data_IF_606384742617
#
_entry.id   IF_606384742617
#
_cell.length_a   1.000
_cell.length_b   1.000
_cell.length_c   1.000
_cell.angle_alpha   90.00
_cell.angle_beta   90.00
_cell.angle_gamma   90.00
#
_symmetry.space_group_name_H-M   'P 1'
#
loop_
_entity.id
_entity.type
_entity.pdbx_description
1 polymer ?
#
# COMPACT_ATOMS: atom_id res chain seq x y z
N UNK A 1 -23.49 24.88 16.18
CA UNK A 1 -23.39 24.63 14.96
C UNK A 1 -22.63 25.16 14.24
N UNK A 2 -21.86 24.32 13.34
CA UNK A 2 -20.92 24.95 12.74
C UNK A 2 -21.00 25.61 11.68
N UNK A 3 -20.13 26.84 11.56
CA UNK A 3 -20.38 27.50 10.20
C UNK A 3 -20.07 26.89 9.00
N UNK A 4 -20.19 27.35 7.67
CA UNK A 4 -19.82 26.65 6.45
C UNK A 4 -18.51 26.25 6.23
N UNK A 5 -18.18 27.49 6.93
CA UNK A 5 -16.23 27.64 6.57
C UNK A 5 -15.80 26.64 7.15
N UNK A 6 -16.53 26.37 8.16
CA UNK A 6 -15.47 25.29 9.98
C UNK A 6 -16.34 23.78 9.34
N UNK A 7 -17.14 23.80 8.99
CA UNK A 7 -17.35 22.26 8.22
C UNK A 7 -16.26 21.85 7.15
N UNK A 8 -15.87 23.00 5.83
CA UNK A 8 -14.97 22.32 4.69
C UNK A 8 -13.46 22.60 5.97
N UNK A 9 -13.19 22.97 6.70
CA UNK A 9 -12.05 22.80 7.48
C UNK A 9 -12.09 21.26 8.14
N UNK A 10 -13.35 20.96 8.51
CA UNK A 10 -13.17 20.14 9.37
C UNK A 10 -13.23 18.55 8.37
N UNK A 11 -13.83 19.23 7.16
CA UNK A 11 -13.71 17.90 6.36
C UNK A 11 -12.25 17.55 5.79
N UNK A 12 -11.51 18.57 5.39
CA UNK A 12 -10.16 18.55 5.01
C UNK A 12 -9.51 17.85 6.25
N UNK A 13 -9.67 17.99 7.77
CA UNK A 13 -8.72 17.62 8.64
C UNK A 13 -9.35 16.05 8.82
N UNK A 14 -10.63 15.83 8.48
CA UNK A 14 -10.93 14.25 8.70
C UNK A 14 -10.23 13.45 7.12
N UNK A 15 -10.23 13.64 6.24
CA UNK A 15 -9.49 13.24 5.60
C UNK A 15 -8.05 12.79 5.93
N UNK A 16 -7.40 13.65 7.00
CA UNK A 16 -5.93 13.47 7.43
C UNK A 16 -6.12 12.20 8.61
N UNK A 17 -7.01 12.93 9.71
CA UNK A 17 -6.96 12.06 11.12
C UNK A 17 -8.17 11.05 10.87
N UNK A 18 -9.30 10.83 10.23
CA UNK A 18 -10.27 9.44 10.15
C UNK A 18 -9.38 8.91 9.33
N UNK A 19 -9.20 9.12 7.67
CA UNK A 19 -9.69 8.27 6.56
C UNK A 19 -7.77 7.38 6.77
N UNK A 20 -7.10 8.41 6.68
CA UNK A 20 -5.81 8.12 6.57
C UNK A 20 -5.66 6.75 7.84
N UNK A 21 -5.90 7.04 9.24
CA UNK A 21 -6.20 6.11 10.49
C UNK A 21 -6.79 5.06 10.03
N UNK A 22 -7.66 4.70 9.82
CA UNK A 22 -8.77 3.88 8.84
C UNK A 22 -8.17 3.05 8.12
N UNK A 23 -7.28 3.76 7.16
CA UNK A 23 -6.50 2.94 6.31
C UNK A 23 -5.55 2.62 7.04
N UNK A 24 -4.58 2.29 7.76
CA UNK A 24 -3.64 1.59 8.72
C UNK A 24 -4.37 1.14 9.45
N UNK A 25 -5.28 0.95 10.44
CA UNK A 25 -5.74 0.47 11.73
C UNK A 25 -6.73 -0.79 10.79
N UNK A 26 -7.56 -0.58 10.02
CA UNK A 26 -8.33 -1.46 9.52
C UNK A 26 -7.88 -2.68 9.38
N UNK A 27 -8.36 -3.57 10.10
CA UNK A 27 -8.17 -5.16 9.24
C UNK A 27 -9.45 -6.13 8.73
N UNK A 28 -10.28 -5.57 8.46
CA UNK A 28 -11.80 -5.55 7.60
C UNK A 28 -11.57 -5.35 6.31
N UNK A 29 -11.59 -5.96 5.16
CA UNK A 29 -11.16 -5.61 3.69
C UNK A 29 -12.78 -5.08 2.95
N UNK A 30 -13.56 -5.52 4.00
CA UNK A 30 -15.29 -4.21 3.80
C UNK A 30 -14.69 -3.08 3.87
N UNK A 31 -14.58 -2.64 5.24
CA UNK A 31 -14.19 -1.60 5.86
C UNK A 31 -12.90 -0.70 5.30
N UNK A 32 -11.71 -1.15 4.95
CA UNK A 32 -11.16 -0.48 3.89
C UNK A 32 -11.06 -0.04 2.49
N UNK A 33 -12.25 -1.10 1.69
CA UNK A 33 -12.96 -0.40 0.50
C UNK A 33 -13.41 0.28 0.93
N UNK A 34 -14.72 0.47 1.76
CA UNK A 34 -14.99 1.94 2.00
C UNK A 34 -14.58 3.47 2.09
N UNK A 35 -13.25 3.12 2.66
CA UNK A 35 -12.57 4.53 2.71
C UNK A 35 -11.54 4.75 1.57
N UNK A 36 -11.56 3.25 1.00
CA UNK A 36 -10.40 3.64 -0.66
C UNK A 36 -12.05 4.44 -1.27
N UNK A 37 -12.99 3.79 -1.42
CA UNK A 37 -14.02 4.51 -2.52
C UNK A 37 -14.57 5.93 -2.00
N UNK A 38 -14.41 5.98 -0.94
CA UNK A 38 -14.74 7.79 -0.09
C UNK A 38 -13.37 8.60 -0.52
N UNK A 39 -11.85 8.01 -0.75
CA UNK A 39 -10.82 8.96 -1.48
C UNK A 39 -10.89 8.97 -3.04
N UNK A 40 -11.21 7.64 -3.44
CA UNK A 40 -11.58 8.21 -5.24
C UNK A 40 -12.98 8.98 -5.14
N UNK A 41 -13.88 8.93 -4.57
CA UNK A 41 -14.98 10.18 -4.53
C UNK A 41 -14.30 11.41 -4.34
N UNK A 42 -13.18 11.53 -3.34
CA UNK A 42 -12.66 12.87 -2.72
C UNK A 42 -11.71 13.29 -4.24
N UNK A 43 -10.84 12.75 -4.76
CA UNK A 43 -10.13 13.02 -5.91
C UNK A 43 -11.03 12.86 -7.15
N UNK A 44 -12.03 12.24 -7.34
CA UNK A 44 -13.04 12.91 -8.53
C UNK A 44 -14.04 14.21 -8.17
N UNK A 45 -13.76 14.43 -7.06
CA UNK A 45 -14.47 15.86 -7.04
C UNK A 45 -13.44 17.17 -6.49
N UNK A 46 -12.00 16.87 -6.72
CA UNK A 46 -11.22 17.70 -7.07
C UNK A 46 -11.36 18.89 -7.98
N UNK A 47 -10.87 20.28 -8.29
CA UNK A 47 -11.59 21.47 -9.66
C UNK A 47 -10.22 20.73 -10.31
N UNK A 48 -10.41 20.75 -11.95
CA UNK A 48 -9.42 19.95 -12.76
C UNK A 48 -8.29 20.66 -13.13
N UNK A 49 -8.28 21.77 -13.12
CA UNK A 49 -7.15 22.64 -13.04
C UNK A 49 -6.87 23.45 -11.68
N UNK A 50 -5.70 22.96 -11.26
CA UNK A 50 -5.02 23.80 -10.14
C UNK A 50 -4.60 25.31 -10.50
N UNK A 51 -5.85 26.06 -9.41
CA UNK A 51 -5.70 27.56 -9.08
C UNK A 51 -3.94 27.68 -9.02
N UNK A 52 -3.39 28.77 -10.58
CA UNK A 52 -1.89 28.62 -10.09
C UNK A 52 -1.71 29.40 -9.15
N UNK A 53 -1.49 28.70 -7.61
CA UNK A 53 -0.93 28.78 -6.55
C UNK A 53 0.63 29.88 -6.89
N UNK A 54 0.84 30.87 -6.88
CA UNK A 54 2.12 31.41 -6.70
C UNK A 54 3.42 30.55 -6.59
N UNK A 55 4.56 30.70 -6.86
CA UNK A 55 5.40 29.79 -7.32
C UNK A 55 6.32 30.46 -6.04
N UNK A 56 5.49 30.37 -4.77
CA UNK A 56 6.44 30.56 -2.83
C UNK A 56 6.48 29.21 -2.71
N UNK A 57 8.25 29.40 -2.86
CA UNK A 57 8.54 28.40 -1.89
C UNK A 57 7.83 27.04 -1.35
N UNK A 58 8.31 25.42 -1.46
CA UNK A 58 7.96 24.39 -0.99
C UNK A 58 7.03 24.35 0.06
N UNK A 59 6.35 24.61 0.34
CA UNK A 59 4.98 24.22 0.88
C UNK A 59 5.04 23.68 2.25
N UNK A 60 6.24 24.24 3.07
CA UNK A 60 6.57 22.97 3.99
C UNK A 60 5.35 23.70 5.28
N UNK A 61 5.00 22.03 4.93
CA UNK A 61 3.10 22.20 5.43
C UNK A 61 2.93 23.37 6.18
N UNK A 62 1.35 24.36 5.37
CA UNK A 62 0.88 24.75 6.31
C UNK A 62 -0.12 23.60 7.14
N UNK A 63 1.01 22.77 7.93
CA UNK A 63 0.17 21.59 8.61
C UNK A 63 -0.79 21.80 9.36
N UNK A 64 -1.86 21.52 9.41
CA UNK A 64 -2.94 21.35 10.41
C UNK A 64 -2.94 22.55 11.64
N UNK A 65 -1.94 22.43 12.42
CA UNK A 65 -1.57 24.26 13.10
C UNK A 65 -1.56 25.43 12.21
N UNK A 66 -1.38 25.69 10.80
CA UNK A 66 -1.98 26.87 10.60
C UNK A 66 -3.86 26.80 10.12
N UNK A 67 -4.17 26.07 10.00
CA UNK A 67 -5.63 25.97 9.62
C UNK A 67 -6.26 25.63 11.13
N UNK A 68 -5.59 25.44 12.35
CA UNK A 68 -5.63 25.28 13.38
C UNK A 68 -5.61 27.13 13.71
N UNK A 69 -4.36 27.10 14.03
CA UNK A 69 -4.48 28.63 13.71
C UNK A 69 -5.46 29.52 13.24
N UNK A 70 -5.45 29.35 11.79
CA UNK A 70 -6.43 30.25 11.23
C UNK A 70 -7.69 30.28 12.16
N UNK A 71 -8.57 29.12 12.05
CA UNK A 71 -9.64 28.99 12.58
C UNK A 71 -9.60 29.47 14.33
N UNK A 72 -8.67 28.69 14.99
CA UNK A 72 -8.69 29.58 16.29
C UNK A 72 -8.58 31.44 16.21
N UNK A 73 -8.21 31.63 15.13
CA UNK A 73 -8.40 33.19 15.02
C UNK A 73 -10.21 33.58 14.03
N UNK A 74 -10.74 33.04 14.11
CA UNK A 74 -11.64 33.00 13.41
C UNK A 74 -11.35 33.78 11.25
N UNK A 75 -10.24 33.34 11.22
CA UNK A 75 -9.97 33.91 10.03
C UNK A 75 -10.87 32.98 8.93
N UNK A 76 -11.23 33.46 7.95
CA UNK A 76 -11.75 33.07 6.84
C UNK A 76 -10.03 32.27 6.03
N UNK A 77 -10.70 30.91 5.66
CA UNK A 77 -9.12 30.73 5.01
C UNK A 77 -9.51 30.47 3.34
N UNK A 78 -8.77 30.90 2.63
CA UNK A 78 -8.87 30.83 1.25
C UNK A 78 -9.42 29.78 0.67
N UNK A 79 -10.41 29.19 0.48
CA UNK A 79 -10.49 28.25 -0.54
C UNK A 79 -9.32 27.70 -1.29
N UNK A 80 -8.68 28.08 -2.13
CA UNK A 80 -7.51 27.76 -2.90
C UNK A 80 -6.69 26.96 -1.47
N UNK A 81 -6.31 27.82 -0.50
CA UNK A 81 -4.86 27.12 0.56
C UNK A 81 -6.29 25.77 1.70
N UNK A 82 -7.07 25.71 1.45
CA UNK A 82 -7.77 24.39 1.68
C UNK A 82 -8.24 23.19 0.58
N UNK A 83 -7.93 24.11 -0.66
CA UNK A 83 -7.73 22.84 -1.51
C UNK A 83 -6.51 22.08 -1.44
N UNK A 84 -5.26 23.21 -1.54
CA UNK A 84 -3.96 22.95 -1.67
C UNK A 84 -3.36 21.56 -0.27
N UNK A 85 -4.45 22.17 0.54
CA UNK A 85 -4.48 21.29 1.81
C UNK A 85 -4.66 19.83 1.60
N UNK A 86 -6.13 20.12 1.19
CA UNK A 86 -7.00 18.51 0.56
C UNK A 86 -6.34 17.94 -0.09
N UNK A 87 -5.49 18.22 -1.20
CA UNK A 87 -4.56 17.43 -2.59
C UNK A 87 -3.57 16.93 -1.43
N UNK A 88 -2.56 17.69 -0.59
CA UNK A 88 -1.86 17.00 0.29
C UNK A 88 -2.31 16.23 0.81
N UNK A 89 -3.21 16.08 1.68
CA UNK A 89 -3.87 15.15 2.57
C UNK A 89 -4.28 13.62 2.19
N UNK A 90 -5.01 13.85 0.82
CA UNK A 90 -4.95 12.82 -0.13
C UNK A 90 -3.92 12.09 -0.30
N UNK A 91 -2.78 12.50 -0.88
CA UNK A 91 -1.93 11.69 -0.97
C UNK A 91 -1.23 11.67 0.15
N UNK A 92 -1.11 11.78 1.21
CA UNK A 92 -0.42 11.33 2.43
C UNK A 92 -2.08 10.02 2.94
N UNK A 93 -2.73 10.02 2.48
CA UNK A 93 -3.48 8.38 2.30
C UNK A 93 -3.28 7.78 1.36
N UNK A 94 -2.80 8.20 0.61
CA UNK A 94 -2.06 7.23 -1.02
C UNK A 94 -0.94 6.46 -0.59
N UNK A 95 -0.07 7.19 -0.40
CA UNK A 95 1.08 7.16 0.64
C UNK A 95 1.04 5.68 1.86
N UNK A 96 0.28 6.44 2.71
CA UNK A 96 -0.51 4.86 3.61
C UNK A 96 -0.36 3.56 3.10
N UNK A 97 -1.06 3.56 2.04
CA UNK A 97 -0.94 2.90 1.00
C UNK A 97 -0.06 1.73 0.97
N UNK A 98 1.08 1.77 0.65
CA UNK A 98 2.81 1.31 1.00
C UNK A 98 2.67 0.44 2.24
N UNK A 99 2.07 1.04 3.60
CA UNK A 99 2.33 0.52 4.57
C UNK A 99 1.45 -1.01 4.95
N UNK A 100 0.24 -0.31 4.34
CA UNK A 100 -1.22 -1.84 4.26
C UNK A 100 -0.47 -2.97 3.44
N UNK A 101 0.54 -2.51 2.11
CA UNK A 101 0.36 -2.99 1.05
C UNK A 101 1.01 -4.61 1.46
N UNK A 102 1.80 -4.58 2.41
CA UNK A 102 2.48 -5.86 3.15
C UNK A 102 1.06 -7.22 2.66
N UNK A 103 -0.31 -6.50 3.61
CA UNK A 103 -1.31 -7.43 3.91
C UNK A 103 -1.61 -8.16 2.40
N UNK A 104 -2.07 -9.24 2.24
CA UNK A 104 -2.19 -9.90 1.05
C UNK A 104 -3.65 -9.29 0.76
N UNK A 105 -4.22 -9.22 1.55
CA UNK A 105 -6.21 -8.44 1.59
C UNK A 105 -6.21 -6.97 0.54
N UNK A 106 -5.78 -6.36 1.29
CA UNK A 106 -5.31 -5.36 0.95
C UNK A 106 -4.74 -4.49 -0.66
N UNK A 107 -3.60 -5.53 -1.40
CA UNK A 107 -3.07 -5.06 -2.07
C UNK A 107 -3.95 -4.84 -3.76
N UNK A 108 -4.61 -5.41 -4.00
CA UNK A 108 -6.00 -5.13 -5.16
C UNK A 108 -6.60 -3.58 -5.05
N UNK A 109 -6.73 -3.50 -3.78
CA UNK A 109 -7.61 -2.24 -3.58
C UNK A 109 -6.49 -1.00 -3.73
N UNK A 110 -5.40 -1.36 -3.50
CA UNK A 110 -4.70 -0.26 -3.35
C UNK A 110 -4.16 -0.07 -4.63
N UNK A 111 -4.05 -1.49 -5.41
CA UNK A 111 -3.51 -1.24 -7.20
C UNK A 111 -4.40 -0.48 -7.40
N UNK A 112 -5.65 -0.51 -6.96
CA UNK A 112 -6.88 0.37 -7.78
C UNK A 112 -7.17 2.09 -7.49
N UNK A 113 -6.66 2.19 -6.06
CA UNK A 113 -6.13 2.98 -5.73
C UNK A 113 -5.18 4.01 -6.15
N UNK A 114 -4.40 3.57 -6.81
CA UNK A 114 -3.32 3.97 -7.39
C UNK A 114 -3.77 4.21 -9.03
N UNK A 115 -4.46 3.32 -9.66
CA UNK A 115 -4.77 3.38 -11.02
C UNK A 115 -5.89 4.09 -10.71
N UNK A 116 -6.41 4.58 -10.19
CA UNK A 116 -7.60 6.32 -9.97
C UNK A 116 -6.84 6.99 -9.96
N UNK A 117 -6.21 7.42 -8.71
CA UNK A 117 -4.93 8.61 -8.87
C UNK A 117 -4.22 9.00 -10.04
N UNK A 118 -3.69 7.75 -10.87
CA UNK A 118 -2.97 8.18 -12.41
C UNK A 118 -4.04 8.63 -13.28
N UNK A 119 -5.12 8.22 -12.90
CA UNK A 119 -6.32 9.14 -13.78
C UNK A 119 -6.82 10.18 -14.08
N UNK A 120 -6.65 10.56 -12.65
CA UNK A 120 -6.79 12.02 -11.89
C UNK A 120 -5.58 13.09 -11.49
N UNK A 121 -4.49 12.49 -12.23
CA UNK A 121 -3.26 12.71 -11.70
C UNK A 121 -3.66 14.73 -12.83
N UNK A 122 -4.00 15.04 -13.33
CA UNK A 122 -3.70 16.19 -14.09
C UNK A 122 -4.53 17.23 -12.73
N UNK A 123 -5.10 16.74 -12.40
CA UNK A 123 -5.81 17.78 -10.94
C UNK A 123 -4.63 17.89 -9.54
N UNK A 124 -3.91 17.77 -10.08
CA UNK A 124 -2.55 17.71 -8.63
C UNK A 124 -2.02 18.69 -9.29
N UNK A 125 -1.00 19.47 -8.40
CA UNK A 125 0.15 20.44 -8.64
C UNK A 125 1.25 19.28 -9.23
N UNK A 126 2.45 19.92 -10.10
CA UNK A 126 3.54 19.42 -10.70
C UNK A 126 4.30 18.36 -9.67
N UNK A 127 4.25 19.31 -8.94
CA UNK A 127 5.60 18.73 -7.55
C UNK A 127 4.45 17.47 -6.70
N UNK A 128 3.21 17.98 -6.35
CA UNK A 128 2.49 16.65 -5.99
C UNK A 128 2.23 15.68 -7.13
N UNK A 129 2.40 16.02 -8.28
CA UNK A 129 2.33 14.63 -9.56
C UNK A 129 3.46 13.48 -9.08
N UNK A 130 4.70 14.33 -9.04
CA UNK A 130 5.83 13.09 -8.55
C UNK A 130 5.78 12.25 -7.70
N UNK A 131 4.82 12.79 -6.57
CA UNK A 131 4.23 11.93 -5.36
C UNK A 131 3.49 10.58 -5.73
N UNK A 132 2.70 10.92 -6.56
CA UNK A 132 1.47 9.40 -7.30
C UNK A 132 2.50 9.46 -8.41
N UNK A 133 3.46 9.92 -8.99
CA UNK A 133 4.78 8.95 -10.20
C UNK A 133 5.42 7.76 -9.11
N UNK A 134 5.88 8.50 -8.03
CA UNK A 134 6.26 7.67 -7.18
C UNK A 134 5.90 6.15 -6.54
N UNK A 135 4.44 6.60 -6.53
CA UNK A 135 3.82 4.98 -5.79
C UNK A 135 3.42 4.37 -7.10
N UNK A 136 3.04 4.85 -7.98
CA UNK A 136 2.93 3.82 -9.35
C UNK A 136 4.24 3.68 -9.71
N UNK A 137 5.30 4.10 -9.72
CA UNK A 137 6.68 2.94 -9.56
C UNK A 137 6.75 2.17 -8.33
N UNK A 138 6.11 2.22 -7.35
CA UNK A 138 5.82 1.18 -6.11
C UNK A 138 5.48 0.06 -6.99
N UNK A 139 4.07 0.62 -7.36
CA UNK A 139 2.98 -0.68 -7.47
C UNK A 139 3.77 -1.78 -8.46
N UNK A 140 4.18 -0.76 -9.48
CA UNK A 140 4.69 -1.57 -10.57
C UNK A 140 5.70 -2.60 -10.22
N UNK A 141 7.04 -2.33 -9.20
CA UNK A 141 7.77 -3.09 -8.82
C UNK A 141 7.39 -4.31 -7.73
N UNK A 142 6.04 -3.58 -7.29
CA UNK A 142 5.38 -4.86 -6.37
C UNK A 142 4.70 -5.99 -7.51
N UNK A 143 4.01 -5.23 -8.39
CA UNK A 143 3.17 -6.34 -9.29
C UNK A 143 4.12 -7.21 -9.88
N UNK A 144 5.62 -6.80 -10.07
CA UNK A 144 6.73 -7.22 -10.79
C UNK A 144 7.82 -8.42 -10.06
N UNK A 145 7.91 -8.26 -8.64
CA UNK A 145 7.92 -8.98 -7.96
C UNK A 145 6.96 -10.25 -7.54
N UNK A 146 5.69 -9.92 -7.65
CA UNK A 146 4.86 -10.44 -7.13
C UNK A 146 5.06 -11.62 -8.50
N UNK A 147 5.04 -11.14 -9.64
CA UNK A 147 5.33 -12.04 -11.06
C UNK A 147 6.13 -12.99 -10.95
N UNK A 148 7.41 -12.08 -10.22
CA UNK A 148 8.72 -13.49 -10.19
C UNK A 148 8.65 -14.48 -9.16
N UNK A 149 7.52 -14.40 -8.53
CA UNK A 149 7.44 -15.62 -7.26
C UNK A 149 8.61 -15.43 -6.33
N UNK A 150 8.82 -16.52 -5.56
CA UNK A 150 9.14 -15.90 -4.24
C UNK A 150 10.61 -16.41 -4.54
N UNK A 151 11.51 -15.90 -4.20
CA UNK A 151 13.15 -16.59 -4.29
C UNK A 151 12.85 -17.69 -3.83
N UNK A 152 14.34 -18.55 -4.49
CA UNK A 152 14.94 -20.22 -4.58
C UNK A 152 15.53 -19.72 -2.52
N UNK A 153 15.48 -18.95 -2.01
CA UNK A 153 16.37 -18.50 -1.38
C UNK A 153 15.07 -18.32 0.07
N UNK A 154 13.71 -18.05 -0.49
CA UNK A 154 12.67 -17.60 0.19
C UNK A 154 11.78 -18.89 0.64
N UNK A 155 11.65 -19.84 -1.05
CA UNK A 155 11.06 -20.74 -0.84
C UNK A 155 11.90 -22.05 0.00
N UNK A 156 13.46 -22.02 0.12
CA UNK A 156 14.13 -22.86 0.91
C UNK A 156 14.38 -22.27 2.36
N UNK A 157 14.29 -21.29 2.85
CA UNK A 157 14.06 -21.01 3.89
C UNK A 157 12.39 -21.61 4.80
N UNK A 158 11.30 -21.46 4.02
CA UNK A 158 9.81 -22.16 4.39
C UNK A 158 9.61 -23.02 4.16
N UNK A 159 10.83 -24.16 3.53
CA UNK A 159 10.69 -25.47 3.89
C UNK A 159 10.88 -26.81 4.89
N UNK A 160 9.73 -26.88 5.25
CA UNK A 160 10.17 -27.52 6.29
C UNK A 160 11.13 -29.48 6.22
N UNK A 161 11.58 -29.64 7.25
CA UNK A 161 11.95 -30.71 7.13
C UNK A 161 11.30 -32.15 6.94
N UNK A 162 10.12 -32.54 7.09
CA UNK A 162 9.14 -32.92 6.72
C UNK A 162 9.10 -32.86 5.07
N UNK A 163 8.96 -31.49 4.01
CA UNK A 163 8.75 -31.38 3.09
C UNK A 163 10.01 -31.69 1.92
N UNK A 164 11.25 -31.42 2.75
CA UNK A 164 12.22 -31.96 2.25
C UNK A 164 12.55 -33.54 1.61
N UNK A 165 12.64 -34.21 2.91
CA UNK A 165 11.89 -35.51 2.98
C UNK A 165 11.27 -36.24 2.05
N UNK A 166 9.99 -35.34 2.30
CA UNK A 166 8.87 -36.33 1.13
C UNK A 166 9.37 -36.00 -0.23
N UNK A 167 10.03 -34.54 -0.40
CA UNK A 167 10.43 -34.74 -1.99
C UNK A 167 11.87 -35.57 -2.70
N UNK A 168 12.85 -35.92 -1.47
CA UNK A 168 13.62 -36.69 -1.52
C UNK A 168 13.24 -38.30 -1.48
N UNK A 169 12.04 -38.68 -1.28
CA UNK A 169 11.56 -40.04 -1.25
C UNK A 169 10.29 -39.93 -2.45
N UNK A 170 10.09 -39.21 -2.82
CA UNK A 170 9.16 -38.81 -4.06
C UNK A 170 10.11 -39.74 -5.67
N UNK A 171 11.32 -39.00 -5.28
CA UNK A 171 11.94 -39.00 -6.55
C UNK A 171 12.84 -40.69 -5.71
N UNK A 172 12.41 -41.39 -4.95
CA UNK A 172 13.61 -42.66 -4.94
C UNK A 172 12.89 -43.35 -5.72
N UNK A 173 13.74 -44.66 -6.23
CA UNK A 173 13.01 -45.49 -6.84
C UNK A 173 12.49 -46.77 -5.97
N UNK A 174 11.48 -47.17 -5.60
CA UNK A 174 11.80 -48.09 -4.23
C UNK A 174 11.62 -49.34 -5.20
N UNK A 175 12.82 -50.30 -5.30
CA UNK A 175 13.03 -51.46 -6.06
C UNK A 175 11.78 -52.55 -5.00
N UNK A 176 11.24 -53.56 -5.86
CA UNK A 176 10.51 -54.34 -5.48
C UNK A 176 10.84 -55.75 -4.45
N UNK A 177 12.37 -55.10 -3.90
CA UNK A 177 13.16 -56.22 -3.34
C UNK A 177 13.23 -55.28 -2.20
N UNK A 178 12.66 -54.23 -1.43
CA UNK A 178 12.39 -53.24 -0.59
C UNK A 178 13.38 -52.19 0.11
N UNK A 179 14.26 -52.38 -0.96
CA UNK A 179 16.02 -51.28 -1.09
C UNK A 179 15.58 -50.20 -1.34
N UNK A 180 15.90 -48.83 -0.39
CA UNK A 180 15.75 -47.75 -0.71
C UNK A 180 17.33 -47.40 -0.97
N UNK A 181 17.60 -47.20 -1.91
CA UNK A 181 19.01 -46.05 -2.15
C UNK A 181 20.04 -46.49 -3.76
N UNK A 182 20.14 -45.57 -4.09
CA UNK A 182 20.91 -46.08 -5.34
C UNK A 182 22.19 -46.20 -4.96
N UNK A 183 22.90 -46.79 -5.18
CA UNK A 183 24.08 -47.66 -5.03
C UNK A 183 24.27 -48.85 -4.17
N UNK A 184 25.10 -49.72 -4.83
CA UNK A 184 25.33 -50.72 -4.10
C UNK A 184 27.07 -50.88 -3.50
N UNK A 185 26.45 -51.53 -1.89
CA UNK A 185 28.12 -51.83 -1.54
C UNK A 185 27.09 -53.33 -0.94
N UNK A 186 27.72 -54.41 -1.12
CA UNK A 186 27.89 -55.70 -0.01
C UNK A 186 28.50 -56.12 0.64
N UNK A 187 28.58 -55.35 1.66
CA UNK A 187 29.43 -56.75 3.02
C UNK A 187 28.01 -56.55 3.76
N UNK A 188 27.36 -57.93 3.61
CA UNK A 188 26.58 -58.30 4.77
C UNK A 188 28.18 -59.33 5.91
N UNK A 189 28.27 -58.61 6.77
CA UNK A 189 28.66 -59.31 7.80
C UNK A 189 27.57 -60.58 8.43
N UNK A 190 27.85 -62.18 8.44
CA UNK A 190 27.13 -63.32 8.71
C UNK A 190 27.47 -63.01 10.11
N UNK A 191 26.22 -62.87 11.41
CA UNK A 191 26.70 -62.64 12.24
C UNK A 191 25.87 -63.97 13.05
N UNK A 192 26.08 -65.08 12.39
CA UNK A 192 25.98 -66.23 12.93
C UNK A 192 26.43 -67.57 12.08
N UNK A 193 27.58 -67.67 13.51
CA UNK A 193 27.99 -68.79 14.05
C UNK A 193 27.74 -69.59 14.64
#
# INVERSE_FOLDING_TARGET
LFSPSQREVLEVLALRGVLRSQLLTTDDSFQFNKVVARLKEAVAGLPEEPATLPESEGVSEPGIAALLEADAKGAVIAAEVLEGVRRGHLLDCLEAGRVVYRLPWARTSVDLLVDHFRQHVRRFLPAEQDRVAAMIVFVKEQRAARRQGPSAKESNRDTTSFERVSAAWSQATVSHRGKVGSGGDHKSENWLG
#
